data_IF_894508890889
#
_entry.id   IF_894508890889
#
_cell.length_a   1.000
_cell.length_b   1.000
_cell.length_c   1.000
_cell.angle_alpha   90.00
_cell.angle_beta   90.00
_cell.angle_gamma   90.00
#
_symmetry.space_group_name_H-M   'P 1'
#
loop_
_entity.id
_entity.type
_entity.pdbx_description
1 polymer ?
#
# COMPACT_ATOMS: atom_id res chain seq x y z
N UNK A 1 7.93 -15.94 8.28
CA UNK A 1 9.40 -15.09 8.36
C UNK A 1 9.61 -13.72 8.12
N UNK A 2 10.52 -13.78 9.51
CA UNK A 2 11.24 -12.57 9.35
C UNK A 2 12.09 -12.04 7.64
N UNK A 3 11.82 -10.57 7.92
CA UNK A 3 12.45 -10.25 6.42
C UNK A 3 13.54 -9.56 6.67
N UNK A 4 15.00 -9.29 6.39
CA UNK A 4 15.85 -8.89 6.49
C UNK A 4 15.87 -7.59 5.21
N UNK A 5 16.15 -6.25 5.62
CA UNK A 5 16.09 -5.53 4.83
C UNK A 5 17.82 -5.09 4.13
N UNK A 6 18.45 -5.99 5.00
CA UNK A 6 20.32 -6.15 4.69
C UNK A 6 20.49 -6.57 3.33
N UNK A 7 21.06 -5.72 2.41
CA UNK A 7 21.03 -6.51 1.32
C UNK A 7 19.86 -6.97 0.21
N UNK A 8 18.74 -6.02 0.55
CA UNK A 8 17.48 -6.11 -0.14
C UNK A 8 17.34 -5.74 -1.23
N UNK A 9 16.73 -5.77 -2.61
CA UNK A 9 16.42 -5.10 -3.43
C UNK A 9 15.05 -4.12 -3.54
N UNK A 10 14.65 -3.31 -3.12
CA UNK A 10 13.21 -2.83 -2.80
C UNK A 10 12.47 -1.85 -4.24
N UNK A 11 11.15 -2.60 -4.38
CA UNK A 11 10.45 -2.20 -4.82
C UNK A 11 9.59 -0.94 -4.54
N UNK A 12 9.43 0.36 -4.86
CA UNK A 12 8.46 1.18 -4.49
C UNK A 12 7.58 1.78 -4.93
N UNK A 13 6.31 1.51 -5.03
CA UNK A 13 4.70 2.01 -6.08
C UNK A 13 4.65 3.46 -5.57
N UNK A 14 4.43 4.73 -6.40
CA UNK A 14 4.20 5.66 -5.89
C UNK A 14 5.02 6.56 -4.94
N UNK A 15 6.76 6.13 -4.99
CA UNK A 15 7.75 6.71 -4.57
C UNK A 15 7.56 8.09 -4.46
N UNK A 16 7.12 9.21 -5.32
CA UNK A 16 7.12 10.48 -5.51
C UNK A 16 6.17 11.42 -4.08
N UNK A 17 5.43 10.30 -3.04
CA UNK A 17 4.44 11.00 -2.56
C UNK A 17 4.60 10.90 -1.11
N UNK A 18 4.20 11.38 0.09
CA UNK A 18 4.18 11.55 1.59
C UNK A 18 5.16 9.95 1.90
N UNK A 19 4.05 8.80 1.86
CA UNK A 19 4.64 7.31 2.68
C UNK A 19 5.79 6.89 1.58
N UNK A 20 5.44 7.04 0.11
CA UNK A 20 6.32 6.08 -0.68
C UNK A 20 7.92 6.96 -0.46
N UNK A 21 7.81 8.13 -0.04
CA UNK A 21 9.60 8.93 -0.38
C UNK A 21 9.98 8.26 1.03
N UNK A 22 9.18 8.21 2.19
CA UNK A 22 9.66 7.45 3.49
C UNK A 22 9.69 6.52 3.22
N UNK A 23 8.86 5.15 2.82
CA UNK A 23 9.58 3.96 2.39
C UNK A 23 11.02 4.05 1.68
N UNK A 24 11.03 4.59 0.98
CA UNK A 24 12.47 4.78 0.35
C UNK A 24 13.67 5.10 1.26
N UNK A 25 13.50 5.75 1.96
CA UNK A 25 14.22 6.51 2.84
C UNK A 25 14.80 5.76 4.23
N UNK A 26 13.64 4.85 4.79
CA UNK A 26 13.27 3.28 5.27
C UNK A 26 14.05 2.62 5.33
N UNK A 27 14.01 2.37 3.72
CA UNK A 27 14.44 0.71 3.11
C UNK A 27 16.15 0.84 3.27
N UNK A 28 16.54 2.15 2.66
CA UNK A 28 18.10 2.65 3.30
C UNK A 28 18.41 2.26 4.27
N UNK A 29 18.08 3.11 5.00
CA UNK A 29 18.34 3.39 6.45
C UNK A 29 18.37 1.74 6.89
N UNK A 30 17.68 0.90 6.82
CA UNK A 30 17.52 -0.51 7.56
C UNK A 30 18.72 -1.43 6.35
N UNK A 31 19.44 -0.93 5.20
CA UNK A 31 20.03 -1.81 4.90
C UNK A 31 20.27 -2.42 3.61
N UNK A 32 18.80 -1.70 3.02
CA UNK A 32 18.47 -2.72 1.24
C UNK A 32 19.72 -1.69 0.44
N UNK A 33 20.25 -2.52 -0.23
CA UNK A 33 21.53 -2.46 -1.12
C UNK A 33 20.88 -1.61 -2.59
N UNK A 34 19.68 -1.43 -2.82
CA UNK A 34 19.07 -0.66 -3.47
C UNK A 34 17.67 -0.45 -3.62
N UNK A 35 17.10 0.49 -3.80
CA UNK A 35 15.80 1.01 -3.99
C UNK A 35 15.17 1.40 -5.68
N UNK A 36 14.25 0.96 -5.90
CA UNK A 36 13.66 0.96 -6.90
C UNK A 36 12.55 2.52 -6.60
N UNK A 37 12.60 3.51 -6.79
CA UNK A 37 11.79 4.74 -6.90
C UNK A 37 10.75 4.76 -7.77
N UNK A 38 9.65 4.59 -8.11
CA UNK A 38 8.63 3.96 -9.00
C UNK A 38 7.69 5.44 -9.11
N UNK A 39 7.39 5.55 -10.19
CA UNK A 39 6.17 7.00 -10.55
C UNK A 39 5.88 7.08 -11.98
N UNK A 40 4.96 7.35 -12.18
CA UNK A 40 4.51 7.56 -13.61
C UNK A 40 5.33 8.77 -14.46
N UNK A 41 6.21 9.48 -13.77
CA UNK A 41 7.14 10.50 -13.80
C UNK A 41 8.53 10.38 -12.71
N UNK A 42 9.08 9.80 -12.53
CA UNK A 42 10.05 9.58 -11.32
C UNK A 42 10.77 10.81 -11.19
N UNK A 43 10.97 11.17 -10.04
CA UNK A 43 12.09 12.21 -9.73
C UNK A 43 13.55 11.62 -9.56
N UNK A 44 14.49 12.90 -9.94
CA UNK A 44 15.46 12.54 -9.16
C UNK A 44 15.88 12.00 -7.89
N UNK A 45 16.89 11.61 -7.31
CA UNK A 45 17.21 11.35 -6.05
C UNK A 45 18.42 11.26 -5.54
N UNK A 46 19.31 12.18 -4.37
CA UNK A 46 20.66 12.40 -4.14
C UNK A 46 21.16 10.65 -4.27
N UNK A 47 20.92 9.82 -3.35
CA UNK A 47 21.33 8.90 -3.10
C UNK A 47 21.32 7.98 -4.21
N UNK A 48 22.74 7.42 -4.49
CA UNK A 48 23.13 6.42 -5.70
C UNK A 48 22.48 5.00 -5.68
N UNK A 49 21.96 4.85 -4.30
CA UNK A 49 21.26 3.52 -4.49
C UNK A 49 19.99 3.67 -4.98
N UNK A 50 19.34 4.31 -4.92
CA UNK A 50 18.35 4.57 -5.46
C UNK A 50 17.90 4.96 -7.07
N UNK A 51 17.53 3.63 -7.74
CA UNK A 51 16.94 4.42 -9.33
C UNK A 51 15.36 4.38 -9.37
N UNK A 52 15.51 5.63 -10.09
CA UNK A 52 14.23 6.30 -10.70
C UNK A 52 13.50 4.97 -11.31
N UNK A 53 12.67 4.67 -11.57
CA UNK A 53 11.77 3.74 -12.65
C UNK A 53 10.44 4.16 -13.21
N UNK A 54 10.08 4.27 -14.19
CA UNK A 54 8.96 4.40 -14.80
C UNK A 54 7.83 3.32 -14.09
N UNK A 55 6.52 3.75 -13.88
CA UNK A 55 6.00 2.81 -13.81
C UNK A 55 4.28 3.37 -13.47
N UNK A 56 3.73 3.32 -14.36
CA UNK A 56 1.92 3.53 -14.20
C UNK A 56 1.25 2.40 -14.03
N UNK A 57 0.82 1.98 -12.68
CA UNK A 57 0.19 0.84 -12.22
C UNK A 57 -1.33 0.49 -13.18
N UNK A 58 -1.96 1.58 -13.42
CA UNK A 58 -2.59 1.15 -14.46
C UNK A 58 -2.24 0.87 -15.97
N UNK A 59 -1.27 0.97 -16.38
CA UNK A 59 -0.77 0.35 -17.57
C UNK A 59 0.05 -0.87 -17.60
N UNK A 60 -0.60 -1.87 -18.15
CA UNK A 60 -0.29 -3.13 -18.47
C UNK A 60 1.45 -3.36 -18.67
N UNK A 61 1.29 -2.51 -19.83
CA UNK A 61 3.01 -2.50 -20.73
C UNK A 61 3.79 -1.91 -19.76
N UNK A 62 3.48 -0.78 -18.99
CA UNK A 62 4.37 -0.14 -17.87
C UNK A 62 4.46 -1.19 -16.78
N UNK A 63 3.92 -1.87 -16.26
CA UNK A 63 4.11 -3.05 -15.00
C UNK A 63 5.05 -3.73 -15.57
N UNK A 64 4.78 -4.47 -16.89
CA UNK A 64 5.73 -5.54 -17.31
C UNK A 64 7.10 -4.92 -17.62
N UNK A 65 7.18 -3.65 -17.84
CA UNK A 65 8.55 -2.88 -18.07
C UNK A 65 9.29 -2.97 -17.40
N UNK A 66 8.62 -2.25 -16.30
CA UNK A 66 9.62 -2.19 -14.79
C UNK A 66 9.50 -3.51 -14.00
N UNK A 67 9.06 -4.49 -14.48
CA UNK A 67 9.01 -6.17 -13.33
C UNK A 67 10.61 -6.41 -14.50
N UNK A 68 10.84 -6.70 -15.54
CA UNK A 68 11.85 -6.69 -16.57
C UNK A 68 12.81 -5.60 -15.96
N UNK A 69 12.88 -4.31 -16.04
CA UNK A 69 13.91 -3.26 -15.32
C UNK A 69 14.75 -3.86 -14.14
N UNK A 70 13.72 -4.28 -12.98
CA UNK A 70 13.58 -4.72 -11.72
C UNK A 70 13.48 -5.84 -11.16
N UNK A 71 14.20 -6.40 -12.14
CA UNK A 71 14.51 -8.05 -12.02
C UNK A 71 15.15 -8.82 -10.80
N UNK A 72 16.06 -7.93 -10.15
CA UNK A 72 16.58 -8.50 -8.89
C UNK A 72 15.79 -7.84 -7.55
N UNK A 73 14.26 -7.77 -7.58
CA UNK A 73 13.87 -7.46 -6.93
C UNK A 73 13.60 -8.10 -5.80
N UNK A 74 13.77 -8.23 -4.39
CA UNK A 74 12.81 -8.91 -3.43
C UNK A 74 11.92 -8.43 -2.28
N UNK A 75 12.20 -7.30 -2.36
CA UNK A 75 10.79 -6.74 -1.41
C UNK A 75 9.93 -5.72 -2.58
N UNK A 76 8.57 -5.55 -2.64
CA UNK A 76 7.45 -4.33 -3.55
C UNK A 76 6.64 -4.38 -2.25
N UNK A 77 7.05 -2.85 -1.70
CA UNK A 77 6.16 -1.91 -1.22
C UNK A 77 4.65 -1.32 -2.27
N UNK A 78 3.66 -1.67 -1.63
CA UNK A 78 2.50 -1.55 -3.15
C UNK A 78 2.06 -0.31 -2.43
N UNK A 79 2.39 0.74 -2.78
CA UNK A 79 2.06 2.03 -2.10
C UNK A 79 1.30 2.96 -2.70
N UNK A 80 1.11 2.73 -3.77
CA UNK A 80 0.25 3.72 -5.27
C UNK A 80 -0.77 3.80 -5.08
N UNK A 81 -1.67 4.75 -4.57
CA UNK A 81 -2.89 5.14 -4.43
C UNK A 81 -3.46 6.36 -4.85
N UNK A 82 -4.70 6.56 -5.01
CA UNK A 82 -5.69 7.94 -5.64
C UNK A 82 -6.52 7.82 -4.41
N UNK A 83 -7.15 9.33 -4.19
CA UNK A 83 -8.44 9.68 -4.08
C UNK A 83 -9.23 10.49 -4.77
N UNK A 84 -10.42 10.62 -4.93
CA UNK A 84 -11.14 11.75 -5.58
C UNK A 84 -11.91 12.97 -4.35
N UNK A 85 -12.05 14.18 -5.03
CA UNK A 85 -12.71 15.04 -4.16
C UNK A 85 -14.19 14.69 -4.23
N UNK A 86 -15.15 14.15 -5.26
CA UNK A 86 -16.34 13.61 -4.83
C UNK A 86 -16.19 12.27 -4.99
N UNK A 87 -16.31 11.45 -3.61
CA UNK A 87 -16.31 9.76 -3.99
C UNK A 87 -17.39 9.31 -3.37
N UNK A 88 -18.83 9.87 -3.42
CA UNK A 88 -19.84 9.70 -2.97
C UNK A 88 -20.34 8.49 -4.23
N UNK A 89 -20.98 7.46 -3.50
CA UNK A 89 -21.39 6.67 -4.80
C UNK A 89 -22.48 6.42 -5.10
N UNK A 90 -23.63 7.82 -4.55
CA UNK A 90 -24.74 8.30 -5.57
C UNK A 90 -24.70 8.99 -5.89
N UNK A 91 -23.82 9.70 -5.79
CA UNK A 91 -23.59 11.44 -6.22
C UNK A 91 -22.56 11.56 -7.51
N UNK A 92 -21.23 10.73 -6.99
CA UNK A 92 -19.88 10.77 -7.64
C UNK A 92 -19.70 10.53 -9.53
N UNK A 93 -19.14 10.94 -10.19
CA UNK A 93 -18.65 10.80 -11.35
C UNK A 93 -18.68 9.17 -11.68
N UNK A 94 -18.97 8.32 -12.62
CA UNK A 94 -18.57 7.00 -12.31
C UNK A 94 -17.28 6.66 -12.93
N UNK A 95 -16.55 7.80 -13.85
CA UNK A 95 -15.08 7.63 -14.61
C UNK A 95 -14.17 7.86 -13.42
N UNK A 96 -14.41 8.52 -12.41
CA UNK A 96 -13.47 9.00 -11.10
C UNK A 96 -13.72 8.21 -10.10
N UNK A 97 -14.98 7.24 -10.03
CA UNK A 97 -15.03 6.06 -9.19
C UNK A 97 -13.97 4.73 -9.60
N UNK A 98 -14.44 4.35 -11.39
CA UNK A 98 -13.41 3.54 -11.83
C UNK A 98 -12.34 4.29 -11.83
N UNK A 99 -11.37 5.24 -11.85
CA UNK A 99 -10.02 5.47 -11.57
C UNK A 99 -9.68 5.29 -10.49
N UNK A 100 -10.33 5.05 -9.18
CA UNK A 100 -10.10 5.06 -7.95
C UNK A 100 -9.91 3.53 -7.54
N UNK A 101 -10.53 2.98 -8.62
CA UNK A 101 -10.35 0.81 -8.92
C UNK A 101 -9.68 0.64 -9.64
N UNK A 102 -9.03 1.18 -10.43
CA UNK A 102 -8.28 0.78 -11.76
C UNK A 102 -6.46 1.53 -10.65
N UNK A 103 -6.39 2.29 -10.16
CA UNK A 103 -5.66 2.88 -9.30
C UNK A 103 -5.30 1.69 -7.97
N UNK A 104 -6.04 1.77 -7.27
CA UNK A 104 -6.10 1.12 -5.78
C UNK A 104 -6.46 -0.41 -5.71
N UNK A 105 -7.22 -0.75 -6.46
CA UNK A 105 -7.55 -2.56 -6.68
C UNK A 105 -6.71 -2.97 -7.94
N UNK A 106 -7.09 -2.96 -8.96
CA UNK A 106 -6.77 -3.37 -10.19
C UNK A 106 -5.58 -3.55 -10.40
N UNK A 107 -4.75 -2.05 -10.63
CA UNK A 107 -3.18 -1.94 -10.18
C UNK A 107 -2.52 -2.09 -9.49
N UNK A 108 -3.02 -2.41 -8.05
CA UNK A 108 -2.01 -3.06 -7.07
C UNK A 108 -1.92 -4.40 -6.92
N UNK A 109 -2.95 -5.16 -7.13
CA UNK A 109 -3.18 -6.64 -7.66
C UNK A 109 -2.31 -6.78 -8.87
N UNK A 110 -2.59 -5.99 -9.70
CA UNK A 110 -1.09 -6.33 -11.53
C UNK A 110 0.01 -6.32 -10.85
N UNK A 111 0.65 -5.02 -10.00
CA UNK A 111 2.11 -5.13 -9.41
C UNK A 111 2.31 -6.59 -8.89
N UNK A 112 1.39 -7.19 -7.76
CA UNK A 112 1.82 -8.07 -7.20
C UNK A 112 1.87 -9.49 -8.22
N UNK A 113 1.04 -9.48 -9.35
CA UNK A 113 1.05 -10.53 -10.39
C UNK A 113 2.82 -10.23 -10.84
N UNK A 114 2.50 -9.17 -11.48
CA UNK A 114 4.20 -8.82 -12.15
C UNK A 114 5.05 -9.16 -11.43
N UNK A 115 5.25 -9.22 -10.28
CA UNK A 115 6.11 -9.25 -9.35
C UNK A 115 6.67 -10.43 -8.15
N UNK A 116 5.53 -11.17 -8.32
CA UNK A 116 5.36 -12.56 -7.42
C UNK A 116 6.39 -13.19 -8.16
N UNK A 117 6.60 -13.70 -9.44
CA UNK A 117 7.87 -14.45 -10.44
C UNK A 117 9.07 -14.27 -10.25
N UNK A 118 9.51 -12.42 -9.94
CA UNK A 118 10.66 -11.92 -9.98
C UNK A 118 11.03 -12.16 -8.37
N UNK A 119 10.62 -11.92 -7.43
CA UNK A 119 10.34 -12.36 -6.23
C UNK A 119 11.02 -13.78 -5.66
N UNK A 120 9.66 -14.58 -6.19
CA UNK A 120 10.35 -16.22 -6.14
C UNK A 120 11.60 -16.48 -6.60
N UNK A 121 11.51 -15.90 -7.94
CA UNK A 121 13.21 -16.36 -8.67
C UNK A 121 14.37 -15.72 -7.83
N UNK A 122 14.06 -14.61 -7.02
CA UNK A 122 15.03 -14.02 -5.97
C UNK A 122 15.35 -15.14 -5.22
N UNK A 123 14.94 -15.56 -4.71
CA UNK A 123 14.76 -16.53 -3.23
C UNK A 123 13.32 -16.73 -2.72
N UNK A 124 12.77 -15.87 -2.84
CA UNK A 124 11.66 -15.33 -2.07
C UNK A 124 11.65 -13.82 -1.56
N UNK A 125 10.64 -13.51 -0.50
CA UNK A 125 10.69 -12.26 -0.06
C UNK A 125 9.89 -11.61 0.38
N UNK A 126 9.27 -9.92 0.02
CA UNK A 126 7.73 -9.66 0.51
C UNK A 126 7.19 -8.88 -0.33
N UNK A 127 5.95 -8.71 -0.13
CA UNK A 127 5.12 -7.44 -0.53
C UNK A 127 4.73 -6.86 0.93
N UNK A 128 4.13 -5.10 0.55
CA UNK A 128 3.73 -4.59 1.76
C UNK A 128 2.71 -4.04 0.97
N UNK A 129 1.74 -4.36 1.03
CA UNK A 129 0.47 -3.82 0.52
C UNK A 129 -0.36 -2.62 1.26
N UNK A 130 -0.19 -1.23 1.44
CA UNK A 130 -0.27 -0.52 1.83
C UNK A 130 -1.90 0.15 1.57
N UNK A 131 -3.08 -0.06 2.86
CA UNK A 131 -4.20 -0.47 2.87
C UNK A 131 -4.35 0.91 4.07
N UNK A 132 -5.97 0.71 4.20
CA UNK A 132 -6.00 2.09 5.42
C UNK A 132 -7.23 1.06 6.21
N UNK A 133 -7.58 1.73 7.23
CA UNK A 133 -8.82 1.88 8.23
C UNK A 133 -9.66 1.57 7.66
N UNK A 134 -10.00 2.63 6.50
CA UNK A 134 -11.34 2.86 5.49
C UNK A 134 -11.46 1.12 4.81
N UNK A 135 -10.46 0.43 4.68
CA UNK A 135 -10.50 -0.86 4.39
C UNK A 135 -12.16 -1.81 5.14
N UNK A 136 -12.18 -1.21 6.11
CA UNK A 136 -12.98 -1.78 7.30
C UNK A 136 -14.16 -0.81 7.70
N UNK A 137 -14.34 0.43 7.48
CA UNK A 137 -15.29 1.84 7.41
C UNK A 137 -15.41 2.60 6.37
N UNK A 138 -16.42 2.51 6.30
CA UNK A 138 -16.96 3.46 5.47
C UNK A 138 -17.21 5.40 5.22
N UNK A 139 -16.11 5.54 5.47
CA UNK A 139 -15.66 7.20 5.73
C UNK A 139 -15.72 7.98 4.38
N UNK A 140 -15.18 7.04 3.32
CA UNK A 140 -15.40 7.75 1.68
C UNK A 140 -15.41 6.97 0.91
N UNK A 141 -16.99 6.94 0.20
CA UNK A 141 -17.46 5.79 -0.57
C UNK A 141 -16.65 5.34 -1.52
N UNK A 142 -15.89 5.63 -3.08
CA UNK A 142 -15.21 4.73 -3.71
C UNK A 142 -14.04 4.39 -2.93
N UNK A 143 -12.69 5.17 -2.48
CA UNK A 143 -11.86 4.86 -1.67
C UNK A 143 -12.31 4.07 -1.09
N UNK A 144 -12.75 4.11 0.51
CA UNK A 144 -13.58 2.83 1.54
C UNK A 144 -13.58 1.57 0.22
N UNK A 145 -14.82 1.77 -0.54
CA UNK A 145 -14.88 0.10 -1.36
C UNK A 145 -13.62 -0.24 -2.22
N UNK A 146 -12.94 0.61 -2.55
CA UNK A 146 -11.49 0.12 -3.42
C UNK A 146 -10.59 -0.36 -2.24
N UNK A 147 -10.45 -0.08 -1.00
CA UNK A 147 -8.95 -0.16 -0.50
C UNK A 147 -9.80 -1.59 0.47
N UNK A 148 -11.37 -1.59 1.12
CA UNK A 148 -11.92 -3.47 0.93
C UNK A 148 -11.88 -4.46 0.20
N UNK A 149 -11.63 -4.15 -0.85
CA UNK A 149 -11.83 -4.89 -1.96
C UNK A 149 -9.90 -5.51 -2.03
N UNK A 150 -9.22 -4.24 -2.25
CA UNK A 150 -7.94 -4.78 -1.66
C UNK A 150 -7.35 -5.09 -0.46
N UNK A 151 -8.26 -5.10 0.54
CA UNK A 151 -8.06 -5.58 1.62
C UNK A 151 -7.89 -7.47 1.52
N UNK A 152 -9.23 -7.59 0.90
CA UNK A 152 -9.71 -8.89 0.43
C UNK A 152 -8.55 -9.77 -0.13
N UNK A 153 -8.77 -8.89 -1.39
CA UNK A 153 -7.67 -9.39 -2.51
C UNK A 153 -6.36 -9.99 -1.73
N UNK A 154 -5.51 -9.04 -0.98
CA UNK A 154 -4.41 -9.39 0.06
C UNK A 154 -4.68 -10.58 0.97
N UNK A 155 -5.62 -10.64 1.32
CA UNK A 155 -5.55 -12.03 1.74
C UNK A 155 -5.68 -13.40 0.88
N UNK A 156 -6.17 -13.24 0.13
CA UNK A 156 -6.20 -14.50 -0.81
C UNK A 156 -4.56 -14.53 -1.51
N UNK A 157 -3.92 -13.58 -2.25
CA UNK A 157 -2.89 -13.45 -2.68
C UNK A 157 -2.15 -13.79 -1.51
N UNK A 158 -2.19 -13.56 -0.27
CA UNK A 158 -1.27 -14.05 0.88
C UNK A 158 -1.32 -15.65 0.83
N UNK A 159 -1.99 -16.16 0.62
CA UNK A 159 -2.22 -17.62 0.93
C UNK A 159 -1.96 -18.00 -0.59
N UNK A 160 -1.49 -17.70 -1.02
CA UNK A 160 -0.90 -17.86 -2.68
C UNK A 160 0.98 -18.03 -2.91
N UNK A 161 0.87 -16.80 -2.47
CA UNK A 161 2.14 -16.31 -2.04
C UNK A 161 3.02 -17.25 -1.36
N UNK A 162 2.25 -17.60 0.06
CA UNK A 162 2.98 -18.44 1.25
C UNK A 162 3.76 -19.31 0.61
N UNK A 163 2.94 -20.22 -0.55
CA UNK A 163 3.49 -21.65 -0.98
C UNK A 163 4.95 -21.93 -1.80
N UNK A 164 5.08 -20.00 -1.86
CA UNK A 164 6.40 -19.97 -2.66
C UNK A 164 7.42 -18.82 -1.92
N UNK A 165 7.45 -19.37 -0.35
CA UNK A 165 8.23 -18.68 0.47
C UNK A 165 7.82 -16.88 0.32
N UNK A 166 6.96 -16.47 0.28
CA UNK A 166 6.74 -14.86 -0.16
C UNK A 166 5.70 -14.80 0.67
N UNK A 167 6.11 -13.49 1.50
CA UNK A 167 5.32 -13.20 2.52
C UNK A 167 4.60 -11.84 2.38
N UNK A 168 3.43 -11.56 2.64
CA UNK A 168 2.53 -10.50 2.30
C UNK A 168 2.29 -9.90 3.38
N UNK A 169 2.67 -8.71 3.85
CA UNK A 169 2.19 -7.71 5.14
C UNK A 169 0.41 -6.79 4.24
N UNK A 170 -0.11 -7.24 5.52
CA UNK A 170 -1.07 -5.65 5.33
C UNK A 170 -1.03 -4.52 5.80
N UNK A 171 -0.49 -3.14 5.63
CA UNK A 171 -0.71 -2.21 6.52
C UNK A 171 -1.60 -1.24 6.27
N UNK A 172 -2.47 -1.13 7.67
CA UNK A 172 -3.15 -0.13 7.96
C UNK A 172 -3.30 0.74 8.96
N UNK A 173 -3.58 2.08 8.57
CA UNK A 173 -3.59 3.37 9.05
C UNK A 173 -4.91 4.35 9.05
N UNK A 174 -4.95 5.39 10.03
CA UNK A 174 -6.00 6.47 9.77
C UNK A 174 -5.77 7.93 8.92
N UNK A 175 -5.37 8.45 9.33
CA UNK A 175 -4.92 9.95 8.61
C UNK A 175 -3.47 10.10 8.56
N UNK A 176 -2.78 10.24 7.79
CA UNK A 176 -1.49 10.52 7.83
C UNK A 176 -1.08 11.73 7.40
N UNK A 177 -0.70 12.70 7.86
CA UNK A 177 0.03 13.95 7.65
C UNK A 177 0.98 13.88 5.87
N UNK A 178 0.07 13.83 4.70
CA UNK A 178 0.57 14.13 3.72
C UNK A 178 -0.05 14.88 2.74
N UNK A 179 0.43 14.89 1.10
CA UNK A 179 -0.50 16.14 0.28
C UNK A 179 -1.75 15.48 -0.14
N UNK A 180 -2.24 14.31 -0.05
CA UNK A 180 -3.53 13.01 -0.15
C UNK A 180 -4.65 13.33 1.48
N UNK A 181 -3.64 14.30 1.86
CA UNK A 181 -4.99 14.33 3.49
C UNK A 181 -4.86 16.22 3.91
N UNK A 182 -4.20 16.60 2.37
CA UNK A 182 -3.89 18.24 2.97
C UNK A 182 -5.58 19.01 2.96
N UNK A 183 -5.77 19.61 3.67
CA UNK A 183 -6.73 20.32 4.18
C UNK A 183 -8.10 19.37 4.93
N UNK A 184 -7.56 18.52 5.41
CA UNK A 184 -8.21 17.61 6.30
C UNK A 184 -8.23 18.29 7.81
N UNK A 185 -9.15 18.47 8.62
CA UNK A 185 -9.01 18.95 10.04
C UNK A 185 -9.61 17.56 10.95
N UNK A 186 -8.06 16.83 11.19
CA UNK A 186 -8.50 15.77 12.14
C UNK A 186 -7.20 15.43 12.67
N UNK A 187 -7.09 14.46 13.54
CA UNK A 187 -5.48 14.06 14.27
C UNK A 187 -5.06 13.17 13.18
N UNK A 188 -3.58 13.54 12.87
CA UNK A 188 -2.80 12.97 12.31
C UNK A 188 -1.44 11.88 12.21
N UNK A 189 -1.12 10.85 11.77
CA UNK A 189 -0.38 10.12 12.23
C UNK A 189 0.53 10.99 11.74
N UNK A 190 1.99 10.86 11.66
CA UNK A 190 3.63 11.34 10.72
C UNK A 190 3.93 10.03 9.93
N UNK A 191 4.28 10.31 8.12
CA UNK A 191 4.72 9.40 7.41
C UNK A 191 6.20 8.41 8.18
N UNK A 192 6.81 9.27 9.26
CA UNK A 192 7.74 8.41 9.95
C UNK A 192 7.11 7.53 10.45
N UNK A 193 6.11 7.65 11.42
CA UNK A 193 5.60 6.75 12.71
C UNK A 193 4.72 5.24 11.68
N UNK A 194 3.70 5.91 10.43
CA UNK A 194 3.15 4.85 9.67
C UNK A 194 4.10 3.81 9.28
N UNK A 195 5.37 4.41 8.90
CA UNK A 195 6.58 3.69 7.70
C UNK A 195 7.39 2.97 8.90
N UNK A 196 7.35 3.26 9.89
CA UNK A 196 8.61 2.77 10.84
C UNK A 196 7.55 1.80 11.70
N UNK A 197 6.33 1.24 11.71
CA UNK A 197 5.61 0.36 12.22
C UNK A 197 5.66 -0.57 10.96
N UNK A 198 5.04 -0.03 9.48
CA UNK A 198 4.89 -1.14 8.81
C UNK A 198 6.40 -1.92 8.54
N UNK A 199 7.51 -1.46 8.84
CA UNK A 199 8.91 -2.26 8.55
C UNK A 199 9.45 -2.81 9.58
N UNK A 200 9.02 -2.66 11.02
CA UNK A 200 8.95 -3.07 12.19
C UNK A 200 8.20 -4.44 11.84
N UNK A 201 7.00 -4.26 11.93
CA UNK A 201 5.87 -5.38 11.69
C UNK A 201 6.49 -6.18 10.17
N UNK A 202 7.10 -5.82 9.22
CA UNK A 202 7.83 -7.10 8.41
C UNK A 202 8.90 -8.09 8.70
N UNK A 203 9.93 -7.01 9.24
CA UNK A 203 10.83 -7.46 9.75
C UNK A 203 11.01 -8.94 10.58
N UNK A 204 9.35 -8.31 11.88
CA UNK A 204 8.93 -9.24 12.76
C UNK A 204 8.19 -10.77 12.13
N UNK A 205 7.81 -10.40 11.19
CA UNK A 205 7.09 -11.08 10.10
C UNK A 205 5.70 -11.50 10.57
N UNK A 206 5.05 -10.22 10.51
CA UNK A 206 3.71 -10.55 11.07
C UNK A 206 3.02 -9.90 9.47
N UNK A 207 1.81 -10.74 9.58
CA UNK A 207 0.93 -10.67 8.85
C UNK A 207 0.13 -9.04 8.30
N UNK A 208 0.31 -8.92 8.99
CA UNK A 208 -0.83 -7.37 9.15
C UNK A 208 -0.75 -6.28 10.53
N UNK A 209 -0.12 -4.90 10.04
CA UNK A 209 0.25 -4.06 10.81
C UNK A 209 -1.18 -3.25 10.89
N UNK A 210 -1.36 -2.33 11.80
CA UNK A 210 -2.55 -1.45 12.43
C UNK A 210 -1.58 -0.41 12.99
N UNK A 211 -1.05 0.14 12.21
CA UNK A 211 -0.37 1.28 12.55
C UNK A 211 -0.85 2.46 13.31
N UNK A 212 -1.66 2.34 13.82
CA UNK A 212 -2.37 3.38 14.70
C UNK A 212 -3.63 2.94 15.05
N UNK A 213 -4.22 3.91 16.36
CA UNK A 213 -5.45 3.78 17.13
C UNK A 213 -6.58 3.78 16.27
N UNK A 214 -6.56 4.53 14.97
CA UNK A 214 -7.74 4.82 13.96
C UNK A 214 -8.02 3.44 13.48
N UNK A 215 -6.84 2.47 12.85
CA UNK A 215 -6.66 1.31 12.03
C UNK A 215 -7.39 0.17 13.24
N UNK A 216 -6.70 0.14 14.58
CA UNK A 216 -6.92 -0.73 15.77
C UNK A 216 -8.43 -0.86 16.02
N UNK A 217 -8.99 1.04 16.10
CA UNK A 217 -10.31 0.77 16.02
C UNK A 217 -11.33 0.32 14.87
N UNK A 218 -11.43 0.53 13.64
CA UNK A 218 -11.76 0.16 13.00
C UNK A 218 -11.59 -1.35 12.60
N UNK A 219 -10.61 -2.27 12.86
CA UNK A 219 -10.58 -3.23 12.97
C UNK A 219 -11.27 -3.89 13.90
N UNK A 220 -11.30 -3.71 15.36
CA UNK A 220 -12.37 -4.17 16.30
C UNK A 220 -13.96 -3.67 16.15
N UNK A 221 -13.91 -2.95 15.16
CA UNK A 221 -15.17 -2.83 14.57
C UNK A 221 -16.42 -3.55 12.80
N UNK A 222 -15.19 -4.73 12.95
CA UNK A 222 -15.46 -4.90 11.62
C UNK A 222 -17.28 -6.23 11.85
N UNK A 223 -16.78 -6.52 13.32
CA UNK A 223 -17.87 -7.44 13.26
C UNK A 223 -18.97 -6.82 14.77
N UNK A 224 -19.16 -5.86 14.31
CA UNK A 224 -19.65 -4.46 15.58
C UNK A 224 -21.46 -4.69 14.99
N UNK A 225 -22.24 -4.75 15.41
CA UNK A 225 -23.51 -4.31 14.49
C UNK A 225 -23.56 -3.12 13.63
N UNK A 226 -24.27 -3.07 12.69
CA UNK A 226 -23.97 -1.80 11.80
C UNK A 226 -24.04 -0.65 12.44
N UNK A 227 -25.25 -0.42 13.08
CA UNK A 227 -25.74 0.67 14.21
C UNK A 227 -24.78 1.26 14.95
N UNK A 228 -23.83 0.53 15.40
CA UNK A 228 -22.74 0.87 16.31
C UNK A 228 -21.60 1.67 15.70
N UNK A 229 -20.82 0.54 14.25
CA UNK A 229 -20.31 0.43 13.33
C UNK A 229 -20.29 2.66 13.07
N UNK A 230 -22.19 2.64 12.57
CA UNK A 230 -22.40 3.89 12.19
C UNK A 230 -23.61 4.40 12.58
N UNK A 231 -23.34 5.21 14.03
CA UNK A 231 -24.65 5.70 14.74
C UNK A 231 -25.32 6.71 13.85
N UNK A 232 -25.06 6.85 13.11
CA UNK A 232 -26.54 7.87 12.58
C UNK A 232 -27.34 6.98 11.55
N UNK A 233 -27.36 5.41 11.76
CA UNK A 233 -28.68 4.89 11.00
C UNK A 233 -29.40 4.36 12.81
N UNK A 234 -28.67 4.33 13.62
CA UNK A 234 -29.72 4.31 15.15
C UNK A 234 -30.59 4.93 14.87
N UNK A 235 -32.00 4.39 14.80
CA UNK A 235 -32.86 4.55 14.66
C UNK A 235 -33.44 5.14 16.45
N UNK A 236 -33.96 5.97 16.92
CA UNK A 236 -34.84 6.21 17.96
C UNK A 236 -35.79 5.54 18.47
#
# INVERSE_FOLDING_TARGET
MSIDFSNAVVLVTGANGGLGQEFVRQALARGAAKVYATARTPRAWDDSRVVPLALDVTDAASIDAAASAAGDTSIVINNAGVTTANDSLLTGDVAELRRVFETNFFGAVAVVRAFAPVVKANGGGAFVDVHSALSWWAGTGAYSASKAAFWSASNSLRVELDRDGTHLLGLHMGYVDTPMTAGIDAPMSTVDQIVTAALDGLEAGEYEVLADDVAVGAKQGVSAPIEAAYPSLARA
#
